data_IF_011979103405
#
_entry.id   IF_011979103405
#
_cell.length_a   1.000
_cell.length_b   1.000
_cell.length_c   1.000
_cell.angle_alpha   90.00
_cell.angle_beta   90.00
_cell.angle_gamma   90.00
#
_symmetry.space_group_name_H-M   'P 1'
#
loop_
_entity.id
_entity.type
_entity.pdbx_description
1 polymer ?
#
# COMPACT_ATOMS: atom_id res chain seq x y z
N UNK A 1 1.71 -31.05 14.24
CA UNK A 1 2.54 -29.16 13.89
C UNK A 1 0.51 -29.41 13.52
N UNK A 2 0.67 -27.82 14.14
CA UNK A 2 -1.46 -27.36 13.34
C UNK A 2 -0.58 -26.44 12.29
N UNK A 3 -1.57 -27.10 11.05
CA UNK A 3 -1.42 -26.84 9.80
C UNK A 3 -1.35 -24.73 9.65
N UNK A 4 -0.33 -24.56 9.26
CA UNK A 4 -0.28 -23.04 8.97
C UNK A 4 -1.71 -22.31 8.35
N UNK A 5 -1.92 -21.45 8.94
CA UNK A 5 -3.58 -20.54 8.67
C UNK A 5 -3.44 -19.80 7.15
N UNK A 6 -2.11 -19.33 6.91
CA UNK A 6 -1.63 -18.60 5.67
C UNK A 6 -1.47 -19.92 4.75
N UNK A 7 -1.79 -19.77 3.60
CA UNK A 7 -1.39 -20.96 2.69
C UNK A 7 -1.12 -20.11 1.23
N UNK A 8 0.67 -20.33 1.15
CA UNK A 8 0.69 -19.61 -0.25
C UNK A 8 0.08 -20.12 -1.62
N UNK A 9 -0.05 -19.15 -2.48
CA UNK A 9 -0.60 -19.24 -3.45
C UNK A 9 0.35 -18.73 -4.80
N UNK A 10 0.04 -19.81 -5.78
CA UNK A 10 1.04 -19.29 -6.95
C UNK A 10 2.29 -19.50 -6.66
N UNK A 11 3.46 -20.22 -6.04
CA UNK A 11 4.48 -19.85 -5.56
C UNK A 11 5.48 -20.24 -6.89
N UNK A 12 6.53 -18.62 -6.92
CA UNK A 12 7.54 -18.77 -8.08
C UNK A 12 8.73 -18.65 -7.10
N UNK A 13 9.47 -18.36 -8.14
CA UNK A 13 11.46 -17.97 -7.69
C UNK A 13 11.51 -16.58 -8.56
N UNK A 14 11.72 -15.80 -7.75
CA UNK A 14 11.66 -14.51 -8.48
C UNK A 14 13.20 -13.97 -8.98
N UNK A 15 13.53 -13.50 -10.17
CA UNK A 15 14.43 -12.98 -10.87
C UNK A 15 15.48 -13.85 -10.30
N UNK A 16 16.79 -13.48 -10.57
CA UNK A 16 18.08 -13.96 -10.92
C UNK A 16 18.86 -15.01 -9.71
N UNK A 17 18.42 -14.15 -8.39
CA UNK A 17 18.58 -14.58 -6.96
C UNK A 17 17.63 -15.77 -6.22
N UNK A 18 16.46 -16.14 -7.31
CA UNK A 18 15.78 -16.90 -7.17
C UNK A 18 14.86 -17.11 -5.95
N UNK A 19 14.71 -16.03 -5.27
CA UNK A 19 14.06 -15.86 -4.18
C UNK A 19 12.41 -16.06 -3.95
N UNK A 20 12.37 -17.35 -3.13
CA UNK A 20 11.38 -18.10 -3.04
C UNK A 20 10.05 -16.80 -2.60
N UNK A 21 8.89 -16.61 -3.44
CA UNK A 21 7.87 -15.57 -3.23
C UNK A 21 6.60 -16.40 -3.94
N UNK A 22 5.64 -15.79 -3.24
CA UNK A 22 4.50 -16.64 -3.68
C UNK A 22 3.70 -15.18 -4.31
N UNK A 23 2.90 -15.37 -5.26
CA UNK A 23 1.87 -14.38 -5.75
C UNK A 23 1.14 -13.87 -5.31
N UNK A 24 0.56 -14.59 -4.43
CA UNK A 24 -0.98 -14.25 -3.00
C UNK A 24 -0.47 -15.59 -2.14
N UNK A 25 -1.30 -14.89 -0.81
CA UNK A 25 -1.63 -15.90 -0.15
C UNK A 25 -3.25 -15.99 0.54
N UNK A 26 -4.04 -16.85 0.67
CA UNK A 26 -5.10 -16.87 1.51
C UNK A 26 -5.02 -16.73 3.23
N UNK A 27 -5.70 -16.52 3.80
CA UNK A 27 -5.97 -16.79 5.31
C UNK A 27 -7.50 -16.36 6.24
N UNK A 28 -8.11 -17.54 6.44
CA UNK A 28 -9.68 -17.45 6.65
C UNK A 28 -10.24 -16.47 5.51
N UNK A 29 -10.90 -15.35 5.84
CA UNK A 29 -11.54 -15.26 4.77
C UNK A 29 -11.22 -14.29 3.36
N UNK A 30 -9.49 -13.74 4.14
CA UNK A 30 -8.85 -13.26 3.24
C UNK A 30 -8.06 -13.74 1.69
N UNK A 31 -7.78 -12.66 0.48
CA UNK A 31 -7.20 -13.12 -0.13
C UNK A 31 -5.87 -12.03 -0.74
N UNK A 32 -4.91 -11.82 -0.14
CA UNK A 32 -4.07 -10.90 -0.78
C UNK A 32 -3.25 -11.79 -1.97
N UNK A 33 -3.00 -10.75 -3.17
CA UNK A 33 -2.27 -10.79 -4.46
C UNK A 33 -1.47 -9.78 -4.11
N UNK A 34 -0.02 -10.22 -3.84
CA UNK A 34 0.81 -9.03 -3.67
C UNK A 34 2.14 -9.41 -5.08
N UNK A 35 2.81 -8.08 -5.27
CA UNK A 35 3.89 -7.82 -5.84
C UNK A 35 3.32 -8.49 -7.27
N UNK A 36 2.22 -8.15 -7.97
CA UNK A 36 1.83 -8.68 -9.41
C UNK A 36 2.47 -7.50 -10.59
N UNK A 37 3.47 -8.39 -11.39
CA UNK A 37 4.33 -7.97 -12.33
C UNK A 37 3.95 -8.69 -13.67
N UNK A 38 4.37 -8.35 -14.86
CA UNK A 38 4.00 -8.56 -15.85
C UNK A 38 5.86 -9.44 -16.17
N UNK A 39 6.00 -10.46 -15.51
CA UNK A 39 7.20 -10.88 -15.05
C UNK A 39 7.42 -12.08 -15.92
N UNK A 40 8.56 -12.96 -16.83
CA UNK A 40 9.02 -14.13 -17.20
C UNK A 40 9.79 -14.85 -16.16
N UNK A 41 9.45 -14.37 -14.49
CA UNK A 41 10.26 -14.69 -13.36
C UNK A 41 11.63 -14.87 -12.90
N UNK A 42 12.21 -14.58 -14.41
CA UNK A 42 14.16 -14.83 -14.24
C UNK A 42 14.47 -13.25 -14.28
N UNK A 43 13.98 -12.03 -14.35
CA UNK A 43 13.66 -10.98 -14.25
C UNK A 43 13.76 -9.78 -15.46
N UNK A 44 13.07 -10.60 -16.74
CA UNK A 44 12.53 -9.88 -17.53
C UNK A 44 11.02 -9.72 -17.69
N UNK A 45 10.48 -9.22 -18.65
CA UNK A 45 9.46 -8.66 -18.78
C UNK A 45 8.71 -10.44 -19.39
N UNK A 46 7.60 -10.56 -19.37
CA UNK A 46 7.09 -11.66 -20.03
C UNK A 46 6.76 -11.52 -21.51
N UNK A 47 7.00 -12.45 -22.51
CA UNK A 47 6.66 -12.01 -23.54
C UNK A 47 5.48 -11.46 -24.54
N UNK A 48 4.54 -12.15 -23.63
CA UNK A 48 3.21 -11.58 -23.93
C UNK A 48 2.73 -9.62 -23.66
N UNK A 49 3.63 -8.95 -22.76
CA UNK A 49 3.81 -8.12 -22.28
C UNK A 49 4.57 -6.89 -23.50
N UNK A 50 5.39 -8.05 -24.24
CA UNK A 50 6.55 -7.02 -25.17
C UNK A 50 5.93 -7.56 -26.66
N UNK A 51 6.13 -6.73 -27.61
CA UNK A 51 5.55 -7.39 -28.84
C UNK A 51 6.99 -6.63 -29.54
N UNK A 52 7.90 -7.87 -29.89
CA UNK A 52 9.25 -6.99 -30.78
C UNK A 52 8.85 -7.42 -31.95
N UNK A 53 7.63 -7.51 -32.50
CA UNK A 53 7.41 -7.41 -34.26
C UNK A 53 6.48 -6.25 -34.54
N UNK A 54 5.58 -5.47 -33.63
CA UNK A 54 4.93 -4.63 -34.30
C UNK A 54 4.90 -3.31 -33.22
N UNK A 55 6.24 -2.59 -33.27
CA UNK A 55 6.33 -2.07 -31.64
C UNK A 55 5.82 -0.82 -31.69
N UNK A 56 5.26 -0.24 -33.06
CA UNK A 56 4.47 1.42 -33.06
C UNK A 56 2.81 1.07 -33.51
N UNK A 57 2.67 -0.01 -34.29
CA UNK A 57 1.60 -0.51 -34.93
C UNK A 57 0.72 -1.58 -34.67
N UNK A 58 1.08 -2.21 -33.14
CA UNK A 58 0.13 -3.09 -32.54
C UNK A 58 -0.38 -2.50 -31.18
N UNK A 59 -1.14 -3.08 -30.56
CA UNK A 59 -1.82 -3.07 -29.23
C UNK A 59 -0.43 -2.07 -28.65
N UNK A 60 -1.12 -1.05 -27.64
CA UNK A 60 0.29 -0.26 -26.55
C UNK A 60 1.04 -1.16 -26.10
N UNK A 61 1.76 -1.02 -25.56
CA UNK A 61 2.72 -1.78 -24.56
C UNK A 61 2.13 -1.70 -23.64
N UNK A 62 1.41 -0.30 -23.08
CA UNK A 62 1.09 -0.51 -21.42
C UNK A 62 -0.18 -1.10 -20.83
N UNK A 63 -0.73 -1.44 -22.20
CA UNK A 63 -2.18 -2.23 -22.01
C UNK A 63 -1.57 -3.39 -22.65
N UNK A 64 -0.96 -4.00 -23.02
CA UNK A 64 -0.90 -5.45 -23.11
C UNK A 64 0.06 -5.64 -21.73
N UNK A 65 1.11 -4.69 -20.92
CA UNK A 65 1.33 -5.26 -19.72
C UNK A 65 0.63 -4.87 -18.48
N UNK A 66 -0.37 -4.00 -18.59
CA UNK A 66 -1.84 -4.06 -17.92
C UNK A 66 -2.65 -5.34 -18.46
N UNK A 67 -2.87 -6.11 -18.90
CA UNK A 67 -3.85 -7.13 -19.32
C UNK A 67 -2.89 -8.15 -18.95
N UNK A 68 -1.65 -8.51 -18.90
CA UNK A 68 -0.72 -9.50 -17.90
C UNK A 68 -1.11 -9.80 -16.85
N UNK A 69 -1.39 -8.05 -15.94
CA UNK A 69 -1.15 -7.70 -14.46
C UNK A 69 -2.57 -8.52 -14.45
N UNK A 70 -3.78 -8.19 -14.76
CA UNK A 70 -5.34 -8.52 -14.37
C UNK A 70 -5.03 -9.74 -14.85
N UNK A 71 -4.76 -10.38 -15.71
CA UNK A 71 -4.46 -11.96 -15.39
C UNK A 71 -3.94 -12.71 -14.83
N UNK A 72 -2.87 -12.39 -14.62
CA UNK A 72 -2.31 -12.92 -13.21
C UNK A 72 -2.81 -13.08 -11.93
N UNK A 73 -3.41 -11.45 -11.76
CA UNK A 73 -4.58 -11.45 -10.81
C UNK A 73 -5.51 -11.86 -10.47
N UNK A 74 -6.06 -12.39 -11.64
CA UNK A 74 -6.99 -12.98 -11.88
C UNK A 74 -6.99 -14.56 -11.59
N UNK A 75 -5.57 -15.26 -11.76
CA UNK A 75 -5.02 -16.57 -11.36
C UNK A 75 -5.16 -16.70 -9.73
N UNK A 76 -4.31 -15.91 -9.45
CA UNK A 76 -4.36 -16.18 -7.95
C UNK A 76 -5.68 -15.83 -7.22
N UNK A 77 -6.66 -14.81 -7.88
CA UNK A 77 -7.85 -14.71 -7.18
C UNK A 77 -8.24 -15.82 -7.04
N UNK A 78 -8.27 -16.61 -7.96
CA UNK A 78 -9.08 -18.11 -8.43
C UNK A 78 -8.76 -19.09 -7.75
N UNK A 79 -7.17 -19.14 -7.47
CA UNK A 79 -6.50 -19.88 -6.76
C UNK A 79 -7.12 -19.59 -5.19
N UNK A 80 -7.09 -18.45 -4.88
CA UNK A 80 -7.61 -18.22 -3.87
C UNK A 80 -8.95 -18.35 -3.50
N UNK A 81 -9.94 -19.07 -4.49
CA UNK A 81 -11.21 -19.22 -4.42
C UNK A 81 -11.92 -17.64 -4.58
N UNK A 82 -11.58 -17.17 -4.80
CA UNK A 82 -12.20 -15.81 -4.93
C UNK A 82 -12.06 -15.34 -6.65
N UNK A 83 -12.69 -13.85 -7.54
CA UNK A 83 -12.18 -13.40 -8.71
C UNK A 83 -12.16 -11.94 -7.93
N UNK A 84 -12.74 -11.03 -9.41
CA UNK A 84 -12.65 -9.63 -9.22
C UNK A 84 -13.55 -8.79 -8.81
N UNK A 85 -15.14 -9.33 -9.01
CA UNK A 85 -16.14 -9.11 -7.96
C UNK A 85 -16.11 -9.08 -6.13
N UNK A 86 -15.14 -9.72 -5.86
CA UNK A 86 -14.79 -9.48 -4.23
C UNK A 86 -13.69 -8.91 -4.09
N UNK A 87 -12.98 -8.05 -4.64
CA UNK A 87 -11.66 -7.56 -4.41
C UNK A 87 -12.28 -6.40 -3.45
N UNK A 88 -11.67 -5.86 -2.55
CA UNK A 88 -11.64 -4.92 -1.44
C UNK A 88 -10.81 -3.95 -1.72
N UNK A 89 -9.86 -3.81 -2.60
CA UNK A 89 -8.30 -2.69 -2.57
C UNK A 89 -7.33 -3.07 -3.57
N UNK A 90 -7.07 -2.08 -4.44
CA UNK A 90 -6.24 -2.27 -5.18
C UNK A 90 -5.14 -1.23 -5.06
N UNK A 91 -3.64 -1.54 -5.11
CA UNK A 91 -2.39 -0.56 -5.03
C UNK A 91 -2.01 -0.45 -6.38
N UNK A 92 -1.67 0.25 -7.10
CA UNK A 92 -0.60 0.68 -8.43
C UNK A 92 0.23 1.68 -8.30
N UNK A 93 1.90 1.10 -8.67
CA UNK A 93 2.70 1.43 -8.71
C UNK A 93 3.16 2.12 -10.26
N UNK A 94 3.42 3.26 -10.58
CA UNK A 94 4.03 3.26 -12.17
C UNK A 94 5.08 3.94 -12.23
N UNK A 95 6.62 4.49 -12.78
CA UNK A 95 7.53 4.77 -13.00
C UNK A 95 7.30 6.09 -13.87
N UNK A 96 5.52 5.80 -14.94
CA UNK A 96 5.38 6.56 -16.04
C UNK A 96 3.89 7.06 -15.62
N UNK A 97 3.38 8.32 -15.59
CA UNK A 97 1.79 8.68 -15.45
C UNK A 97 1.41 7.79 -16.96
N UNK A 98 1.85 8.14 -17.72
CA UNK A 98 1.60 7.86 -19.37
C UNK A 98 0.96 6.41 -19.43
N UNK A 99 1.24 5.18 -18.21
CA UNK A 99 0.85 3.78 -18.02
C UNK A 99 -0.40 3.76 -17.70
N UNK A 100 -0.97 4.93 -16.76
CA UNK A 100 -2.32 4.92 -16.03
C UNK A 100 -3.47 4.46 -16.95
N UNK A 101 -3.27 5.71 -17.86
CA UNK A 101 -5.06 5.66 -18.84
C UNK A 101 -4.93 3.84 -19.55
N UNK A 102 -3.93 3.32 -19.84
CA UNK A 102 -4.05 2.00 -20.51
C UNK A 102 -3.86 1.16 -19.29
N UNK A 103 -3.65 0.89 -17.81
CA UNK A 103 -4.52 0.27 -16.76
C UNK A 103 -5.83 0.44 -16.72
N UNK A 104 -6.16 1.60 -16.36
CA UNK A 104 -7.30 1.57 -16.58
C UNK A 104 -8.28 1.16 -17.89
N UNK A 105 -7.96 1.15 -18.55
CA UNK A 105 -9.05 0.70 -19.78
C UNK A 105 -8.44 -1.19 -20.07
N UNK A 106 -7.82 -1.81 -19.76
CA UNK A 106 -7.46 -3.24 -19.16
C UNK A 106 -7.73 -3.44 -18.08
N UNK A 107 -7.72 -2.62 -17.38
CA UNK A 107 -8.60 -2.86 -15.67
C UNK A 107 -10.43 -2.86 -16.43
N UNK A 108 -10.96 -2.15 -16.80
CA UNK A 108 -12.50 -2.07 -17.27
C UNK A 108 -12.74 -3.58 -17.82
N UNK A 109 -11.97 -3.97 -18.91
CA UNK A 109 -12.20 -4.88 -19.84
C UNK A 109 -11.93 -6.37 -18.77
N UNK A 110 -11.19 -5.95 -17.03
CA UNK A 110 -11.15 -7.44 -16.96
C UNK A 110 -12.13 -7.51 -15.48
N UNK A 111 -11.97 -6.35 -14.78
CA UNK A 111 -13.49 -6.04 -14.13
C UNK A 111 -14.58 -6.42 -14.10
N UNK A 112 -15.26 -5.53 -15.72
CA UNK A 112 -16.58 -5.13 -15.94
C UNK A 112 -16.71 -3.67 -15.36
N UNK A 113 -17.85 -4.05 -14.57
CA UNK A 113 -18.81 -3.18 -14.06
C UNK A 113 -18.25 -2.61 -12.90
N UNK A 114 -17.60 -3.28 -11.90
CA UNK A 114 -17.30 -3.49 -10.17
C UNK A 114 -15.69 -2.79 -10.21
N UNK A 115 -15.13 -2.05 -10.05
CA UNK A 115 -13.92 -1.79 -9.57
C UNK A 115 -13.61 -1.36 -8.29
N UNK A 116 -12.88 -1.94 -7.43
CA UNK A 116 -12.66 -2.18 -6.14
C UNK A 116 -11.95 -0.40 -5.96
N UNK A 117 -11.81 0.33 -4.37
CA UNK A 117 -11.24 1.24 -4.18
C UNK A 117 -9.67 1.05 -4.59
N UNK A 118 -9.31 2.20 -5.17
CA UNK A 118 -7.79 2.49 -6.08
C UNK A 118 -7.27 3.22 -5.62
N UNK A 119 -5.86 2.92 -5.13
CA UNK A 119 -4.58 4.04 -5.29
C UNK A 119 -3.85 4.15 -6.40
N UNK A 120 -3.27 4.83 -6.78
CA UNK A 120 -2.25 5.36 -8.12
C UNK A 120 -1.13 6.16 -8.15
N UNK A 121 0.26 5.27 -7.66
CA UNK A 121 1.40 6.57 -7.49
C UNK A 121 2.16 6.60 -8.46
N UNK A 122 2.55 7.32 -8.92
CA UNK A 122 4.24 7.48 -9.29
C UNK A 122 5.69 6.94 -8.37
N UNK A 123 6.41 5.91 -8.57
CA UNK A 123 7.36 5.85 -8.15
C UNK A 123 8.72 5.39 -9.06
N UNK A 124 9.83 6.10 -8.51
CA UNK A 124 11.31 6.11 -9.16
C UNK A 124 10.88 4.83 -10.12
N UNK A 125 11.39 3.34 -9.53
CA UNK A 125 11.30 2.30 -10.08
C UNK A 125 10.49 0.73 -9.47
N UNK A 126 10.34 0.36 -10.29
CA UNK A 126 9.47 -1.17 -10.13
C UNK A 126 10.81 -2.34 -9.58
N UNK A 127 10.03 -3.01 -8.99
CA UNK A 127 11.26 -4.22 -8.91
C UNK A 127 11.55 -5.18 -9.90
N UNK A 128 10.96 -5.17 -10.88
CA UNK A 128 11.50 -5.40 -12.61
C UNK A 128 11.90 -4.53 -13.37
N UNK A 129 13.28 -4.57 -13.83
CA UNK A 129 13.24 -3.66 -14.55
C UNK A 129 12.79 -3.47 -15.61
N UNK A 130 12.18 -2.29 -16.25
CA UNK A 130 11.50 -2.15 -17.72
C UNK A 130 10.28 -1.83 -17.58
N UNK A 131 9.49 -2.37 -16.27
CA UNK A 131 8.02 -2.52 -16.18
C UNK A 131 7.81 -0.98 -15.88
N UNK A 132 6.71 -0.90 -16.64
CA UNK A 132 5.62 0.22 -16.78
C UNK A 132 4.42 0.53 -15.73
N UNK A 133 4.45 -1.04 -14.64
CA UNK A 133 3.23 -1.40 -13.63
C UNK A 133 3.48 -2.11 -12.92
N UNK A 134 3.41 -1.98 -11.40
CA UNK A 134 3.23 -3.27 -10.53
C UNK A 134 1.76 -3.17 -9.74
N UNK A 135 1.01 -4.37 -9.34
CA UNK A 135 -0.37 -4.00 -8.72
C UNK A 135 0.17 -4.92 -7.92
N UNK A 136 -0.98 -4.46 -6.33
CA UNK A 136 -1.28 -5.51 -5.24
C UNK A 136 -2.88 -5.46 -5.50
N UNK A 137 -3.69 -6.51 -4.60
CA UNK A 137 -5.12 -6.37 -4.64
C UNK A 137 -4.95 -7.41 -3.18
N UNK A 138 -6.21 -7.05 -2.52
CA UNK A 138 -6.77 -7.71 -1.46
C UNK A 138 -8.35 -7.74 -1.82
N UNK A 139 -8.78 -9.14 -1.78
CA UNK A 139 -9.94 -10.02 -1.91
C UNK A 139 -10.56 -10.51 -0.73
N UNK A 140 -12.11 -10.90 -0.65
CA UNK A 140 -12.43 -12.22 0.61
C UNK A 140 -12.94 -13.03 -0.53
N UNK A 141 -13.21 -13.98 0.23
CA UNK A 141 -13.77 -15.40 -0.12
C UNK A 141 -15.39 -14.96 -0.25
N UNK A 142 -16.04 -15.28 -1.23
CA UNK A 142 -17.53 -15.36 -1.14
C UNK A 142 -18.11 -16.91 0.15
N UNK A 143 -18.56 -16.42 0.53
CA UNK A 143 -19.48 -17.30 1.48
C UNK A 143 -18.85 -17.31 3.17
N UNK A 144 -17.58 -16.80 3.08
CA UNK A 144 -16.41 -17.09 3.93
C UNK A 144 -16.76 -15.66 5.43
N UNK A 145 -18.10 -15.25 5.71
CA UNK A 145 -19.00 -14.70 6.45
C UNK A 145 -18.43 -12.87 5.87
N UNK A 146 -17.86 -12.58 5.28
CA UNK A 146 -18.01 -10.75 4.99
C UNK A 146 -18.39 -10.42 3.07
N UNK A 147 -19.45 -10.31 3.03
CA UNK A 147 -20.45 -9.73 2.27
C UNK A 147 -19.98 -8.45 1.67
N UNK A 148 -19.87 -7.81 0.37
CA UNK A 148 -19.13 -6.91 0.10
C UNK A 148 -20.05 -6.18 -0.29
N UNK A 149 -19.97 -4.74 -0.24
CA UNK A 149 -20.76 -3.53 -0.65
C UNK A 149 -20.10 -2.77 -0.73
N UNK A 150 -20.60 -2.11 -2.54
CA UNK A 150 -19.40 -0.55 -3.18
C UNK A 150 -20.83 0.35 -2.33
N UNK A 151 -20.03 1.46 -2.19
CA UNK A 151 -20.43 2.58 -1.86
C UNK A 151 -20.12 3.44 -2.59
N UNK A 152 -21.43 4.53 -2.72
CA UNK A 152 -20.83 5.89 -3.88
C UNK A 152 -21.55 7.20 -3.24
N UNK A 153 -20.77 7.37 -2.63
CA UNK A 153 -21.90 8.54 -1.58
C UNK A 153 -21.37 10.02 -2.66
N UNK A 154 -22.81 10.37 -2.89
CA UNK A 154 -22.44 11.99 -3.65
C UNK A 154 -21.69 12.80 -3.62
N UNK A 155 -21.18 13.06 -2.71
CA UNK A 155 -20.13 13.84 -2.18
C UNK A 155 -18.36 13.39 -2.66
N UNK A 156 -18.74 12.24 -2.79
CA UNK A 156 -16.78 11.77 -3.32
C UNK A 156 -17.22 10.99 -5.34
N UNK A 157 -17.06 12.07 -6.03
CA UNK A 157 -16.92 11.59 -7.19
C UNK A 157 -16.24 10.91 -7.44
N UNK A 158 -16.03 10.35 -8.27
CA UNK A 158 -14.87 9.69 -9.19
C UNK A 158 -14.56 9.60 -10.32
N UNK A 159 -13.29 10.06 -10.84
CA UNK A 159 -13.41 10.39 -12.09
C UNK A 159 -13.92 8.88 -13.03
N UNK A 160 -14.67 9.61 -14.31
CA UNK A 160 -15.25 8.53 -14.76
C UNK A 160 -14.45 7.43 -15.77
N UNK A 161 -12.71 7.66 -15.98
CA UNK A 161 -12.09 7.27 -16.62
C UNK A 161 -11.23 6.10 -15.58
N UNK A 162 -11.53 6.28 -14.64
CA UNK A 162 -10.86 5.46 -13.25
C UNK A 162 -12.07 4.54 -12.84
N UNK A 163 -13.57 4.73 -12.43
CA UNK A 163 -14.57 4.08 -12.09
C UNK A 163 -14.71 3.69 -11.08
N UNK A 164 -13.94 3.87 -10.16
CA UNK A 164 -13.90 2.36 -9.09
C UNK A 164 -14.87 2.82 -7.78
N UNK A 165 -15.21 2.39 -7.10
CA UNK A 165 -15.76 2.04 -5.64
C UNK A 165 -15.00 3.13 -4.74
N UNK A 166 -15.67 4.26 -4.25
CA UNK A 166 -14.99 5.57 -3.40
C UNK A 166 -15.07 4.59 -2.20
N UNK A 167 -15.59 3.58 -1.90
CA UNK A 167 -15.83 2.86 -0.69
C UNK A 167 -16.13 1.78 -0.85
N UNK A 168 -15.84 0.60 -0.09
CA UNK A 168 -16.30 -0.66 -0.13
C UNK A 168 -16.29 -1.21 1.24
N UNK A 169 -17.09 -1.91 1.44
CA UNK A 169 -17.60 -2.68 3.11
C UNK A 169 -17.32 -4.07 2.66
N UNK A 170 -16.78 -4.95 3.59
CA UNK A 170 -16.50 -6.13 3.77
C UNK A 170 -16.96 -6.97 5.38
N UNK A 171 -17.75 -7.37 5.56
CA UNK A 171 -18.65 -7.14 6.44
C UNK A 171 -18.80 -5.88 7.21
N UNK A 172 -17.53 -6.26 8.75
CA UNK A 172 -17.49 -4.97 9.17
C UNK A 172 -16.00 -4.06 8.93
N UNK A 173 -15.68 -4.63 8.06
CA UNK A 173 -14.49 -3.74 7.71
C UNK A 173 -14.58 -2.75 6.06
N UNK A 174 -14.26 -1.53 6.58
CA UNK A 174 -14.43 -0.30 5.18
C UNK A 174 -13.17 0.03 4.68
N UNK A 175 -12.88 -0.20 3.16
CA UNK A 175 -11.68 -0.04 2.53
C UNK A 175 -12.20 1.35 2.05
N UNK A 176 -11.34 2.48 2.21
CA UNK A 176 -11.36 3.36 1.28
C UNK A 176 -10.60 4.14 0.19
N UNK A 177 -10.71 4.38 -0.98
CA UNK A 177 -9.95 4.74 -1.89
C UNK A 177 -8.78 5.87 -1.83
N UNK A 178 -7.59 5.65 -2.44
CA UNK A 178 -6.69 7.33 -2.34
C UNK A 178 -7.54 8.24 -2.47
N UNK A 179 -7.60 9.47 -1.97
CA UNK A 179 -8.25 10.54 -2.01
C UNK A 179 -7.27 11.60 -2.01
N UNK A 180 -7.20 12.58 -3.35
CA UNK A 180 -5.98 13.83 -2.86
C UNK A 180 -7.33 15.11 -2.69
N UNK A 181 -6.69 16.25 -2.58
CA UNK A 181 -7.70 17.53 -1.87
C UNK A 181 -8.27 18.05 -3.66
N UNK A 182 -8.35 17.40 -4.41
CA UNK A 182 -9.23 17.26 -5.38
C UNK A 182 -10.81 18.41 -5.64
N UNK A 183 -10.30 19.11 -5.99
CA UNK A 183 -11.79 20.16 -6.05
C UNK A 183 -12.87 19.52 -7.50
N UNK A 184 -14.00 20.05 -7.56
CA UNK A 184 -15.19 19.28 -8.34
C UNK A 184 -14.80 17.44 -8.24
N UNK A 185 -15.74 16.91 -7.91
CA UNK A 185 -15.54 15.40 -8.14
C UNK A 185 -15.97 14.87 -9.55
N UNK A 186 -15.08 14.15 -9.66
CA UNK A 186 -15.45 13.63 -11.40
C UNK A 186 -14.86 14.75 -12.48
N UNK A 187 -14.10 15.96 -11.99
CA UNK A 187 -13.78 16.91 -12.66
C UNK A 187 -12.04 17.26 -12.27
N UNK A 188 -10.81 16.63 -12.64
CA UNK A 188 -9.57 16.86 -12.51
C UNK A 188 -8.91 18.27 -12.11
N UNK A 189 -10.29 18.85 -11.99
CA UNK A 189 -9.94 20.68 -12.14
C UNK A 189 -9.01 21.12 -11.04
N UNK A 190 -7.62 20.15 -10.23
CA UNK A 190 -6.80 20.71 -9.71
C UNK A 190 -7.07 20.75 -8.27
N UNK A 191 -6.49 21.10 -7.29
CA UNK A 191 -6.57 21.45 -6.13
C UNK A 191 -7.61 22.61 -5.45
N UNK A 192 -8.24 22.06 -4.79
CA UNK A 192 -9.40 22.95 -4.11
C UNK A 192 -8.80 23.96 -3.60
N UNK A 193 -9.93 25.13 -3.62
CA UNK A 193 -9.22 26.26 -3.42
C UNK A 193 -9.04 26.80 -2.06
N UNK A 194 -10.17 25.53 -1.43
CA UNK A 194 -9.92 25.17 0.29
C UNK A 194 -8.12 25.14 0.82
N UNK A 195 -7.89 24.22 -0.03
CA UNK A 195 -6.84 23.29 0.24
C UNK A 195 -5.31 23.74 -0.37
N UNK A 196 -5.41 25.46 -0.55
CA UNK A 196 -4.65 26.43 -1.16
C UNK A 196 -4.24 27.26 -0.57
N UNK A 197 -2.80 27.41 -0.48
CA UNK A 197 -2.71 28.89 -0.22
C UNK A 197 -3.30 29.80 -0.71
N UNK A 198 -3.87 31.10 -0.24
CA UNK A 198 -3.86 32.38 -0.65
C UNK A 198 -3.14 32.74 -1.82
N UNK A 199 -3.46 33.28 -2.99
CA UNK A 199 -2.47 33.81 -3.74
C UNK A 199 -1.42 34.82 -3.56
N UNK A 200 -0.34 34.76 -3.68
CA UNK A 200 0.65 36.67 -2.39
C UNK A 200 0.44 36.84 -1.21
N UNK A 201 -0.05 35.55 -0.40
CA UNK A 201 -0.02 35.10 1.13
C UNK A 201 1.47 34.31 1.27
N UNK A 202 2.07 34.21 1.36
CA UNK A 202 3.42 33.25 2.00
C UNK A 202 3.17 33.14 3.14
N UNK A 203 2.53 33.20 4.54
CA UNK A 203 2.25 33.31 5.87
C UNK A 203 0.91 32.62 6.13
N UNK A 204 0.12 32.42 5.26
CA UNK A 204 -1.85 31.92 5.34
C UNK A 204 -1.72 31.33 5.01
N UNK A 205 -0.68 29.89 5.64
CA UNK A 205 -0.60 28.73 5.47
C UNK A 205 0.26 27.78 5.32
N UNK A 206 0.44 26.27 5.10
CA UNK A 206 1.32 24.96 4.74
C UNK A 206 0.65 24.59 4.48
N UNK A 207 1.03 24.48 3.11
CA UNK A 207 0.38 23.56 1.54
C UNK A 207 0.35 22.07 1.89
N UNK A 208 0.30 21.39 2.63
CA UNK A 208 0.41 20.04 3.23
C UNK A 208 -0.50 19.99 4.23
N UNK A 209 -0.88 20.81 4.62
CA UNK A 209 -1.25 20.97 6.26
C UNK A 209 -2.69 21.42 5.67
N UNK A 210 -3.08 22.22 5.06
CA UNK A 210 -4.39 22.29 4.10
C UNK A 210 -5.31 21.03 3.28
N UNK A 211 -4.41 20.93 2.56
CA UNK A 211 -4.23 19.55 1.74
C UNK A 211 -4.70 18.47 2.69
N UNK A 212 -4.09 18.23 3.60
CA UNK A 212 -4.22 16.96 4.74
C UNK A 212 -5.63 17.57 5.14
N UNK A 213 -6.06 18.71 5.47
CA UNK A 213 -7.33 18.85 6.29
C UNK A 213 -8.64 18.70 5.36
N UNK A 214 -8.30 19.52 4.24
CA UNK A 214 -9.53 19.33 3.42
C UNK A 214 -9.32 17.87 2.88
N UNK A 215 -8.86 17.11 2.90
CA UNK A 215 -8.78 15.69 2.37
C UNK A 215 -9.55 14.73 3.89
N UNK A 216 -8.94 15.27 4.94
CA UNK A 216 -10.12 14.71 5.90
C UNK A 216 -11.55 14.90 6.01
N UNK A 217 -11.69 15.97 6.06
CA UNK A 217 -12.77 16.82 6.49
C UNK A 217 -13.79 16.66 5.27
N UNK A 218 -13.09 17.01 3.86
CA UNK A 218 -14.01 16.53 2.75
C UNK A 218 -14.30 15.19 1.76
N UNK A 219 -13.37 14.12 2.12
CA UNK A 219 -13.39 13.42 1.48
C UNK A 219 -13.22 11.96 2.78
N UNK A 220 -12.06 11.83 3.25
CA UNK A 220 -12.58 10.95 4.49
C UNK A 220 -13.50 10.99 5.25
N UNK A 221 -13.71 11.82 6.15
CA UNK A 221 -15.40 11.93 7.10
C UNK A 221 -16.34 11.57 6.29
N UNK A 222 -16.63 11.60 5.22
CA UNK A 222 -18.10 11.53 4.79
C UNK A 222 -17.81 9.94 3.94
N UNK A 223 -16.82 9.49 3.58
CA UNK A 223 -16.46 8.16 3.31
C UNK A 223 -16.75 7.31 4.21
N UNK A 224 -16.25 7.33 5.46
CA UNK A 224 -15.85 6.88 6.59
C UNK A 224 -17.85 6.91 7.22
N UNK A 225 -18.54 8.02 7.57
CA UNK A 225 -19.78 8.47 7.63
C UNK A 225 -21.02 7.22 6.86
N UNK A 226 -20.46 7.80 5.68
CA UNK A 226 -21.43 6.97 4.53
C UNK A 226 -21.02 5.44 5.00
N UNK A 227 -20.19 4.65 5.35
CA UNK A 227 -19.91 3.43 5.68
C UNK A 227 -20.22 2.89 7.01
N UNK A 228 -20.92 4.00 8.22
CA UNK A 228 -20.94 3.68 9.38
C UNK A 228 -19.88 3.93 10.32
N UNK A 229 -19.01 4.24 9.84
CA UNK A 229 -17.54 4.40 10.41
C UNK A 229 -17.10 5.63 11.01
N UNK A 230 -15.74 5.81 11.47
CA UNK A 230 -15.76 7.18 11.53
C UNK A 230 -14.03 7.52 11.74
N UNK A 231 -13.30 8.46 12.09
CA UNK A 231 -12.03 8.57 12.07
C UNK A 231 -11.58 7.87 13.40
N UNK A 232 -12.34 7.79 14.45
CA UNK A 232 -12.04 6.68 15.44
C UNK A 232 -11.64 5.31 15.22
N UNK A 233 -12.88 4.73 13.99
CA UNK A 233 -12.05 3.42 14.23
C UNK A 233 -11.35 3.29 12.85
N UNK A 234 -10.97 3.82 11.80
CA UNK A 234 -9.69 3.65 11.28
C UNK A 234 -8.78 2.71 12.03
N UNK A 235 -8.35 1.77 11.32
CA UNK A 235 -7.16 0.74 11.53
C UNK A 235 -6.10 0.92 10.97
N UNK A 236 -6.37 1.13 9.70
CA UNK A 236 -5.17 2.04 8.81
C UNK A 236 -4.94 2.80 8.01
N UNK A 237 -4.01 3.40 7.71
CA UNK A 237 -3.79 4.62 6.38
C UNK A 237 -2.54 4.35 5.99
N UNK A 238 -2.52 4.62 4.26
CA UNK A 238 -1.34 5.24 3.78
C UNK A 238 -1.34 6.55 3.35
N UNK A 239 -0.68 7.09 3.19
CA UNK A 239 0.06 8.38 3.18
C UNK A 239 0.93 8.47 2.31
N UNK A 240 0.72 8.92 1.23
CA UNK A 240 1.32 8.92 -0.06
C UNK A 240 2.12 10.73 0.13
N UNK A 241 3.22 10.82 0.26
CA UNK A 241 3.49 12.53 0.10
C UNK A 241 4.10 12.73 -0.97
N UNK A 242 4.32 14.21 -1.73
CA UNK A 242 5.35 14.18 -2.69
C UNK A 242 6.77 14.56 -2.35
N UNK A 243 6.73 14.93 -0.94
CA UNK A 243 7.64 15.58 -0.14
C UNK A 243 7.81 14.86 1.70
N UNK A 244 8.43 14.05 1.80
CA UNK A 244 8.66 13.57 3.15
C UNK A 244 8.86 14.23 3.94
N UNK A 245 9.72 15.60 3.79
CA UNK A 245 9.73 16.57 4.69
C UNK A 245 8.55 17.10 5.10
N UNK A 246 7.57 16.71 4.82
CA UNK A 246 6.44 17.59 5.02
C UNK A 246 5.58 16.81 6.09
N UNK A 247 6.08 15.42 6.57
CA UNK A 247 5.64 14.82 7.77
C UNK A 247 5.17 15.52 8.92
N UNK A 248 6.48 16.42 9.67
CA UNK A 248 5.43 16.59 11.08
C UNK A 248 4.36 17.69 10.43
N UNK A 249 4.27 18.71 9.44
CA UNK A 249 3.59 19.28 9.51
C UNK A 249 2.03 18.48 9.06
N UNK A 250 2.22 17.65 8.39
CA UNK A 250 0.94 16.65 8.01
C UNK A 250 0.55 16.13 9.37
N UNK A 251 1.20 15.67 10.27
CA UNK A 251 1.24 14.91 11.48
C UNK A 251 0.67 15.80 12.93
N UNK A 252 0.53 17.02 12.54
CA UNK A 252 -0.18 18.30 13.52
C UNK A 252 -1.51 18.08 13.31
N UNK A 253 -1.89 18.04 11.68
CA UNK A 253 -3.05 18.04 11.28
C UNK A 253 -3.53 16.60 11.85
N UNK A 254 -2.95 15.15 11.20
CA UNK A 254 -3.44 13.93 11.94
C UNK A 254 -4.23 13.73 13.28
N UNK A 255 -2.70 14.65 13.89
CA UNK A 255 -3.25 14.80 15.52
C UNK A 255 -4.11 15.05 15.72
N UNK A 256 -4.45 16.10 14.97
CA UNK A 256 -5.87 17.13 15.89
C UNK A 256 -6.95 16.41 15.42
N UNK A 257 -7.32 16.14 13.90
CA UNK A 257 -8.26 14.99 13.60
C UNK A 257 -8.26 13.83 14.27
N UNK A 258 -7.48 12.92 14.31
CA UNK A 258 -7.02 11.70 15.23
C UNK A 258 -7.32 11.73 16.55
N UNK A 259 -7.05 12.70 17.16
CA UNK A 259 -6.78 12.82 18.59
C UNK A 259 -6.07 11.44 19.39
N UNK A 260 -6.95 10.57 20.62
CA UNK A 260 -6.09 9.09 21.03
C UNK A 260 -6.36 8.16 19.88
N UNK A 261 -6.62 7.88 18.84
CA UNK A 261 -7.57 6.97 17.63
C UNK A 261 -6.59 7.09 16.56
N UNK A 262 -5.10 7.41 16.53
CA UNK A 262 -4.13 7.54 15.53
C UNK A 262 -4.55 6.26 15.13
N UNK A 263 -4.35 6.34 13.45
CA UNK A 263 -4.10 4.84 13.14
C UNK A 263 -2.99 3.89 12.75
N UNK A 264 -2.70 2.65 12.88
CA UNK A 264 -1.15 2.24 12.06
C UNK A 264 -1.32 3.09 10.78
N UNK A 265 -0.15 4.46 10.73
CA UNK A 265 0.14 5.14 9.32
C UNK A 265 1.44 4.55 8.97
N UNK A 266 1.57 4.77 7.86
CA UNK A 266 2.70 4.37 6.75
C UNK A 266 2.87 5.58 5.79
N UNK A 267 4.01 6.09 5.67
CA UNK A 267 3.97 7.80 5.19
C UNK A 267 5.17 7.46 4.14
N UNK A 268 4.77 7.22 2.90
CA UNK A 268 5.87 6.48 1.92
C UNK A 268 5.33 8.09 0.96
N UNK A 269 7.44 8.39 0.61
CA UNK A 269 7.78 9.43 -0.34
C UNK A 269 7.34 8.97 -1.66
N UNK A 270 7.01 9.53 -2.64
CA UNK A 270 6.61 9.35 -4.13
C UNK A 270 7.16 10.47 -5.38
N UNK A 271 7.05 10.32 -6.09
CA UNK A 271 7.52 11.38 -7.03
C UNK A 271 6.99 12.28 -7.02
N UNK A 272 7.68 13.58 -7.29
CA UNK A 272 7.21 15.17 -7.41
C UNK A 272 6.71 15.29 -8.70
N UNK A 273 5.98 15.39 -9.73
CA UNK A 273 4.54 14.85 -9.45
C UNK A 273 4.23 13.67 -9.63
N UNK A 274 3.84 12.60 -8.24
CA UNK A 274 3.73 11.47 -8.12
C UNK A 274 2.41 11.40 -8.17
N UNK A 275 1.20 12.03 -8.16
CA UNK A 275 0.12 11.65 -8.35
C UNK A 275 -1.08 12.41 -9.57
N UNK A 276 -2.45 12.43 -9.60
CA UNK A 276 -3.11 12.30 -10.53
C UNK A 276 -3.49 13.84 -10.99
N UNK A 277 -2.95 14.48 -9.79
CA UNK A 277 -2.90 16.29 -10.22
C UNK A 277 -1.48 16.35 -9.33
N UNK A 278 -0.61 17.53 -10.73
CA UNK A 278 0.35 17.23 -10.80
C UNK A 278 0.52 18.12 -9.57
N UNK A 279 0.17 19.42 -8.94
CA UNK A 279 0.05 20.29 -8.02
C UNK A 279 0.13 19.29 -6.39
N UNK A 280 -0.62 18.16 -6.63
CA UNK A 280 -0.65 17.80 -5.36
C UNK A 280 0.25 17.23 -4.28
N UNK A 281 0.28 17.43 -3.07
CA UNK A 281 1.09 17.23 -2.03
C UNK A 281 0.73 15.82 -0.93
N UNK A 282 -0.17 15.09 -1.41
CA UNK A 282 -0.58 13.93 -0.58
C UNK A 282 -1.93 13.51 -1.09
N UNK A 283 -1.85 12.13 -0.99
CA UNK A 283 -2.66 11.03 -1.07
C UNK A 283 -2.92 10.30 -0.49
N UNK A 284 -4.21 10.11 0.47
CA UNK A 284 -4.19 8.89 1.15
C UNK A 284 -5.84 8.10 1.40
N UNK A 285 -5.47 6.93 1.60
CA UNK A 285 -6.11 5.95 1.76
C UNK A 285 -6.41 5.24 2.90
N UNK A 286 -7.53 4.64 3.36
CA UNK A 286 -7.67 4.34 4.46
C UNK A 286 -8.41 2.76 4.38
N UNK A 287 -8.19 1.87 5.57
CA UNK A 287 -9.00 0.84 6.25
C UNK A 287 -9.48 1.39 7.60
N UNK A 288 -10.74 1.10 7.69
CA UNK A 288 -11.70 1.11 8.86
C UNK A 288 -12.32 -0.17 9.24
N UNK A 289 -12.99 0.13 10.80
CA UNK A 289 -14.21 -0.78 10.62
C UNK A 289 -15.19 -0.08 10.88
N UNK A 290 -16.30 -0.83 10.96
CA UNK A 290 -17.85 -0.06 11.54
C UNK A 290 -17.93 0.25 12.51
N UNK A 291 -18.57 0.86 13.29
CA UNK A 291 -19.00 1.65 14.61
C UNK A 291 -19.65 0.57 16.01
N UNK A 292 -20.51 0.19 14.78
CA UNK A 292 -21.83 -0.32 15.45
C UNK A 292 -21.28 -2.32 15.05
N UNK A 293 -20.31 -2.28 14.70
CA UNK A 293 -19.64 -3.78 14.36
C UNK A 293 -18.98 -4.25 15.63
N UNK A 294 -19.10 -5.73 15.61
CA UNK A 294 -18.33 -6.73 15.98
C UNK A 294 -17.05 -6.57 16.30
N UNK A 295 -16.57 -6.24 15.30
CA UNK A 295 -15.34 -6.26 15.10
C UNK A 295 -13.96 -4.95 16.10
N UNK A 296 -13.78 -5.68 17.08
CA UNK A 296 -12.85 -4.13 17.97
C UNK A 296 -11.66 -3.76 17.17
N UNK A 297 -11.41 -2.70 17.83
CA UNK A 297 -10.16 -1.53 16.92
C UNK A 297 -9.25 -1.59 18.10
N UNK A 298 -7.83 -2.36 18.01
CA UNK A 298 -7.00 -2.72 19.66
C UNK A 298 -6.10 -2.01 18.79
N UNK A 299 -5.57 -1.13 19.26
CA UNK A 299 -3.52 -0.47 19.09
C UNK A 299 -2.91 -0.88 20.23
N UNK A 300 -2.16 -1.34 18.80
CA UNK A 300 -0.36 -2.15 19.81
C UNK A 300 0.22 -1.03 20.03
N UNK A 301 0.14 -0.06 21.75
CA UNK A 301 1.07 1.10 21.87
C UNK A 301 2.56 0.18 21.99
N UNK A 302 3.61 0.86 21.18
CA UNK A 302 5.12 0.35 21.30
C UNK A 302 5.80 1.94 22.04
N UNK A 303 6.69 1.92 22.35
CA UNK A 303 7.97 2.57 22.48
C UNK A 303 8.62 2.11 21.38
N UNK A 304 8.46 2.13 20.20
CA UNK A 304 9.49 2.09 19.02
C UNK A 304 9.68 3.42 18.35
N UNK A 305 11.19 3.44 18.73
CA UNK A 305 11.48 4.48 17.05
C UNK A 305 11.24 3.94 15.88
N UNK A 306 10.93 3.28 15.66
CA UNK A 306 11.03 2.78 14.44
C UNK A 306 9.54 3.35 13.85
N UNK A 307 8.68 3.92 14.44
CA UNK A 307 7.48 4.37 13.73
C UNK A 307 7.63 6.15 13.78
N UNK A 308 6.59 6.74 13.31
CA UNK A 308 6.62 8.24 13.97
C UNK A 308 5.97 8.55 15.05
N UNK A 309 6.16 9.32 15.75
CA UNK A 309 5.76 9.72 17.42
C UNK A 309 4.38 9.67 17.11
N UNK A 310 4.06 9.71 18.30
CA UNK A 310 2.05 9.54 18.09
C UNK A 310 1.53 8.53 17.55
N UNK A 311 2.41 7.52 16.55
CA UNK A 311 1.74 6.45 15.88
C UNK A 311 2.07 4.91 16.67
N UNK A 312 0.87 4.10 16.64
CA UNK A 312 1.15 2.96 17.31
C UNK A 312 1.75 1.97 16.48
N UNK A 313 2.37 1.12 17.21
CA UNK A 313 3.62 0.36 16.34
C UNK A 313 2.64 -0.80 15.48
N UNK A 314 1.20 -1.03 15.65
CA UNK A 314 0.23 -1.75 15.05
C UNK A 314 -1.26 -1.65 15.48
N UNK A 315 -2.29 -1.72 14.61
CA UNK A 315 -3.36 -1.95 14.93
C UNK A 315 -4.16 -2.98 14.85
N UNK A 316 -5.09 -4.02 15.63
CA UNK A 316 -5.28 -5.32 15.06
C UNK A 316 -6.95 -4.65 15.29
N UNK A 317 -7.74 -5.35 14.37
CA UNK A 317 -8.95 -5.40 14.20
C UNK A 317 -9.33 -6.87 13.45
N UNK A 318 -10.29 -7.49 14.91
CA UNK A 318 -10.73 -8.95 14.11
C UNK A 318 -9.53 -9.88 13.89
N UNK A 319 -9.18 -10.33 12.56
CA UNK A 319 -8.33 -10.98 12.02
C UNK A 319 -7.47 -10.65 11.91
N UNK A 320 -6.84 -9.28 11.53
CA UNK A 320 -5.96 -8.26 11.06
C UNK A 320 -5.40 -7.48 11.65
N UNK A 321 -3.79 -7.64 11.72
CA UNK A 321 -2.88 -6.39 12.16
C UNK A 321 -2.69 -6.04 11.29
N UNK A 322 -2.69 -4.40 11.25
CA UNK A 322 -1.67 -3.81 10.09
C UNK A 322 -0.91 -3.00 10.88
N UNK A 323 0.43 -2.94 10.46
CA UNK A 323 1.67 -2.16 10.87
C UNK A 323 1.63 -0.77 10.46
N UNK A 324 1.62 0.08 11.31
CA UNK A 324 2.48 1.47 10.83
C UNK A 324 3.80 1.29 10.17
N UNK A 325 4.18 1.87 9.05
CA UNK A 325 5.40 2.28 8.33
C UNK A 325 6.52 1.77 9.31
N UNK A 326 7.26 0.58 9.33
CA UNK A 326 8.46 0.55 10.05
C UNK A 326 10.23 0.94 9.33
N UNK A 327 10.72 1.63 10.07
CA UNK A 327 11.89 1.83 9.40
C UNK A 327 12.74 1.85 10.82
N UNK A 328 14.19 1.40 10.60
CA UNK A 328 15.28 0.47 11.18
C UNK A 328 15.89 1.67 11.94
N UNK A 329 15.09 2.13 12.95
CA UNK A 329 15.88 3.45 13.89
C UNK A 329 15.58 3.49 15.35
N UNK A 330 16.32 4.17 15.88
CA UNK A 330 16.16 4.19 17.31
C UNK A 330 16.22 5.52 17.89
N UNK A 331 16.24 6.36 19.19
CA UNK A 331 16.20 7.35 19.46
C UNK A 331 17.33 8.32 19.22
N UNK A 332 18.27 7.41 18.78
CA UNK A 332 19.82 8.78 18.27
C UNK A 332 19.23 8.76 16.62
N UNK A 333 18.54 7.74 15.61
CA UNK A 333 18.79 8.06 14.09
C UNK A 333 18.85 6.58 13.51
N UNK A 334 19.08 6.18 12.61
CA UNK A 334 19.55 5.24 11.75
C UNK A 334 19.86 4.31 12.42
N UNK A 335 19.58 3.02 12.91
CA UNK A 335 20.59 1.94 13.87
C UNK A 335 21.89 1.59 13.71
N UNK A 336 22.71 1.66 14.70
CA UNK A 336 24.30 1.51 14.46
C UNK A 336 24.98 0.39 13.14
N UNK A 337 24.26 -0.55 12.99
CA UNK A 337 24.38 -1.77 11.80
C UNK A 337 24.29 -0.69 10.17
N UNK A 338 23.12 -0.29 10.65
CA UNK A 338 22.96 0.62 9.25
C UNK A 338 23.66 2.04 8.97
N UNK A 339 24.29 2.84 10.30
CA UNK A 339 25.14 3.58 10.01
C UNK A 339 26.31 3.69 8.88
N UNK A 340 26.89 2.40 8.57
CA UNK A 340 27.89 2.49 7.83
C UNK A 340 28.36 3.23 7.17
N UNK A 341 29.27 4.18 7.16
CA UNK A 341 30.00 4.92 5.98
C UNK A 341 29.61 4.19 4.61
N UNK A 342 29.94 6.05 3.56
CA UNK A 342 30.01 5.91 1.97
C UNK A 342 29.38 4.64 1.41
N UNK A 343 29.74 3.22 1.43
CA UNK A 343 29.77 1.81 0.90
C UNK A 343 28.35 1.74 1.00
N UNK A 344 27.61 1.49 -0.01
CA UNK A 344 26.47 0.20 0.01
C UNK A 344 26.66 -1.20 0.79
N UNK A 345 27.25 -1.39 2.00
CA UNK A 345 27.04 -2.61 2.50
C UNK A 345 26.38 -3.01 2.29
N UNK A 346 26.02 -4.50 1.78
CA UNK A 346 25.08 -5.54 2.05
C UNK A 346 24.99 -6.01 3.37
N UNK A 347 25.60 -5.99 4.35
CA UNK A 347 25.16 -6.13 6.04
C UNK A 347 24.55 -4.96 6.36
N UNK A 348 24.47 -3.78 5.82
CA UNK A 348 23.39 -2.54 6.48
C UNK A 348 22.23 -3.03 6.64
N UNK A 349 21.83 -3.54 5.06
CA UNK A 349 20.52 -3.75 4.82
C UNK A 349 20.23 -5.09 5.89
N UNK A 350 21.09 -6.14 5.82
CA UNK A 350 20.61 -7.20 7.30
C UNK A 350 20.45 -6.42 8.19
N UNK A 351 21.20 -5.79 8.39
CA UNK A 351 21.36 -5.18 10.14
C UNK A 351 19.64 -4.74 10.01
N UNK A 352 19.57 -3.53 9.17
CA UNK A 352 18.09 -3.13 9.03
C UNK A 352 16.77 -4.31 8.93
N UNK A 353 16.96 -5.09 8.46
CA UNK A 353 15.84 -5.71 8.01
C UNK A 353 15.70 -6.92 9.74
N UNK A 354 16.94 -7.16 10.22
CA UNK A 354 16.77 -7.77 11.42
C UNK A 354 16.22 -7.23 12.11
N UNK A 355 16.33 -6.01 12.95
CA UNK A 355 15.90 -5.13 13.71
C UNK A 355 14.29 -4.95 13.11
N UNK A 356 14.25 -4.83 12.50
CA UNK A 356 12.58 -4.74 11.80
C UNK A 356 11.74 -5.59 12.16
N UNK A 357 12.43 -6.76 11.90
CA UNK A 357 11.87 -8.21 11.95
C UNK A 357 11.80 -8.65 13.24
N UNK A 358 13.03 -7.83 14.58
CA UNK A 358 12.65 -8.37 15.59
C UNK A 358 11.44 -7.01 16.65
N UNK A 359 11.22 -6.44 15.97
CA UNK A 359 9.95 -5.58 16.42
C UNK A 359 9.29 -6.15 16.04
N UNK A 360 8.77 -6.11 14.61
CA UNK A 360 7.51 -7.24 13.84
C UNK A 360 6.93 -8.04 14.67
N UNK A 361 7.90 -9.33 15.17
CA UNK A 361 7.98 -10.50 15.83
C UNK A 361 7.48 -10.32 17.26
N UNK A 362 7.71 -9.50 17.63
CA UNK A 362 7.37 -9.40 19.35
C UNK A 362 6.01 -8.47 19.24
N UNK A 363 5.52 -7.91 18.01
CA UNK A 363 4.28 -6.79 18.12
C UNK A 363 3.20 -8.15 17.47
N UNK A 364 3.55 -8.99 16.62
CA UNK A 364 2.83 -10.18 16.08
C UNK A 364 2.80 -11.21 17.38
N UNK A 365 3.70 -11.53 18.59
CA UNK A 365 3.43 -12.01 19.47
C UNK A 365 2.70 -11.56 20.83
N UNK A 366 2.52 -10.01 20.97
CA UNK A 366 1.56 -9.07 21.72
C UNK A 366 0.05 -9.63 21.10
N UNK A 367 -0.04 -9.32 19.68
CA UNK A 367 -1.24 -9.69 19.04
C UNK A 367 -1.84 -10.46 18.75
N UNK A 368 -0.72 -12.40 19.98
CA UNK A 368 -1.78 -13.81 19.54
C UNK A 368 -1.33 -13.96 18.17
N UNK A 369 -0.31 -13.58 17.58
CA UNK A 369 -0.01 -14.40 16.34
C UNK A 369 1.58 -14.14 15.86
N UNK A 370 1.83 -14.51 14.81
CA UNK A 370 3.75 -14.88 14.39
C UNK A 370 3.36 -14.01 13.13
N UNK A 371 5.21 -13.76 12.76
CA UNK A 371 5.32 -13.56 11.58
C UNK A 371 5.24 -14.30 10.40
N UNK A 372 5.00 -15.78 10.92
CA UNK A 372 4.66 -16.65 9.67
C UNK A 372 3.19 -16.65 9.15
N UNK A 373 2.31 -16.20 9.42
CA UNK A 373 1.01 -15.73 9.80
C UNK A 373 0.87 -13.99 8.84
N UNK A 374 2.23 -13.77 7.97
CA UNK A 374 1.98 -12.73 7.31
C UNK A 374 1.00 -13.11 5.59
N UNK A 375 0.03 -11.82 5.61
CA UNK A 375 -0.04 -11.64 4.54
C UNK A 375 0.20 -11.25 3.52
N UNK A 376 0.87 -9.57 3.71
CA UNK A 376 1.50 -8.48 2.69
C UNK A 376 2.64 -8.46 3.44
N UNK A 377 3.71 -8.55 3.03
CA UNK A 377 5.16 -7.91 2.61
C UNK A 377 5.20 -6.64 1.77
N UNK A 378 5.04 -5.36 2.32
CA UNK A 378 5.04 -4.04 1.09
C UNK A 378 6.44 -4.04 2.00
N UNK A 379 7.50 -3.88 0.98
CA UNK A 379 9.14 -3.07 1.07
C UNK A 379 9.06 -1.89 0.32
N UNK A 380 9.27 -0.75 0.79
CA UNK A 380 9.50 0.69 0.25
C UNK A 380 11.20 0.90 0.36
N UNK A 381 12.04 0.66 -1.06
CA UNK A 381 13.53 0.65 -0.89
C UNK A 381 13.58 2.14 -1.30
N UNK A 382 15.33 3.04 -0.50
CA UNK A 382 15.76 4.10 -1.43
C UNK A 382 17.08 3.59 -2.66
N UNK A 383 16.85 2.09 -2.68
CA UNK A 383 17.33 1.44 -3.55
C UNK A 383 17.37 -0.14 -3.86
N UNK A 384 16.53 -0.19 -4.78
CA UNK A 384 16.02 -2.12 -5.01
C UNK A 384 17.31 -2.80 -5.04
N UNK A 385 18.54 -2.50 -5.40
CA UNK A 385 19.67 -3.15 -5.35
C UNK A 385 19.74 -3.60 -3.54
N UNK A 386 18.86 -3.26 -2.53
CA UNK A 386 19.27 -3.98 -1.36
C UNK A 386 17.64 -5.04 -1.30
N UNK A 387 16.77 -5.31 -1.80
CA UNK A 387 15.71 -6.03 -2.32
C UNK A 387 16.00 -7.56 -1.99
N UNK A 388 17.04 -7.94 -2.79
CA UNK A 388 17.34 -9.54 -2.40
C UNK A 388 18.11 -9.77 -1.29
N UNK A 389 19.30 -8.85 -0.55
CA UNK A 389 19.64 -9.31 1.19
C UNK A 389 18.72 -8.81 1.43
N UNK A 390 17.57 -8.26 1.46
CA UNK A 390 16.31 -7.94 2.24
C UNK A 390 15.26 -9.14 2.22
N UNK A 391 15.20 -9.48 1.69
CA UNK A 391 14.91 -10.69 1.68
C UNK A 391 15.23 -11.88 1.71
N UNK A 392 16.99 -12.49 1.75
CA UNK A 392 17.52 -13.35 2.72
C UNK A 392 17.21 -13.15 3.44
N UNK A 393 16.77 -11.94 4.92
CA UNK A 393 16.37 -12.26 6.02
C UNK A 393 15.39 -13.05 6.07
N UNK A 394 14.45 -12.35 5.62
CA UNK A 394 13.00 -12.79 5.57
C UNK A 394 13.25 -14.52 5.58
N UNK A 395 13.21 -15.25 4.58
CA UNK A 395 13.45 -16.48 4.38
C UNK A 395 14.44 -17.10 5.73
N UNK A 396 15.18 -16.60 6.03
CA UNK A 396 15.78 -17.39 7.44
C UNK A 396 15.46 -17.49 8.64
N UNK A 397 14.65 -16.36 8.79
CA UNK A 397 13.34 -16.00 9.87
C UNK A 397 11.81 -17.11 9.29
N UNK A 398 12.16 -16.99 8.13
CA UNK A 398 10.51 -18.03 7.55
C UNK A 398 10.71 -19.46 7.10
N UNK A 399 12.12 -19.75 7.56
CA UNK A 399 12.51 -21.39 7.36
C UNK A 399 12.48 -21.43 5.67
N UNK A 400 12.17 -20.43 5.06
CA UNK A 400 12.63 -21.01 3.52
C UNK A 400 11.26 -20.31 2.88
N UNK A 401 9.71 -20.12 3.29
CA UNK A 401 8.28 -19.91 2.64
C UNK A 401 8.50 -19.13 1.84
N UNK A 402 7.64 -19.50 0.69
CA UNK A 402 7.24 -18.21 -0.57
C UNK A 402 7.14 -17.02 0.59
N UNK A 403 7.72 -15.89 0.19
CA UNK A 403 7.06 -14.79 0.08
C UNK A 403 5.68 -13.91 -0.29
N UNK A 404 5.21 -13.67 0.51
CA UNK A 404 3.85 -12.75 -0.19
C UNK A 404 4.69 -11.05 -0.20
N UNK A 405 5.48 -11.00 -1.40
CA UNK A 405 6.54 -9.38 -0.70
C UNK A 405 6.18 -8.74 -2.55
N UNK A 406 6.15 -7.51 -1.75
CA UNK A 406 6.20 -6.82 -3.04
C UNK A 406 7.31 -5.76 -2.42
N UNK A 407 7.44 -4.77 -3.78
CA UNK A 407 8.81 -3.69 -3.57
C UNK A 407 8.50 -2.66 -4.60
N UNK A 408 9.22 -1.40 -4.11
CA UNK A 408 8.90 -0.65 -5.34
C UNK A 408 10.48 0.88 -4.55
N UNK A 409 10.94 0.83 -5.29
CA UNK A 409 11.75 2.28 -5.04
C UNK A 409 11.23 3.55 -5.08
N UNK A 410 11.85 4.18 -3.94
CA UNK A 410 10.63 5.35 -3.43
C UNK A 410 11.64 6.21 -3.93
N UNK A 411 11.70 7.62 -4.00
CA UNK A 411 12.34 8.71 -3.76
C UNK A 411 13.01 8.82 -2.20
N UNK A 412 14.38 8.99 -1.88
CA UNK A 412 14.98 9.44 -0.79
C UNK A 412 14.62 10.81 0.12
N UNK A 413 14.87 10.99 1.17
CA UNK A 413 15.10 10.09 2.35
C UNK A 413 13.71 9.15 2.25
N UNK A 414 13.69 8.55 3.33
CA UNK A 414 12.29 8.17 4.30
C UNK A 414 11.97 9.02 5.19
N UNK A 415 11.37 8.49 6.20
CA UNK A 415 10.81 9.27 6.77
C UNK A 415 12.15 8.82 8.48
N UNK A 416 12.84 8.53 8.11
CA UNK A 416 13.93 8.25 9.24
C UNK A 416 15.45 8.53 8.39
N UNK A 417 16.13 10.25 7.94
CA UNK A 417 16.69 10.26 6.91
C UNK A 417 18.28 8.97 7.33
N UNK A 418 18.78 8.43 6.26
CA UNK A 418 19.49 7.51 6.36
C UNK A 418 19.54 6.13 6.24
N UNK A 419 17.86 5.60 6.37
CA UNK A 419 17.01 4.11 6.44
C UNK A 419 17.13 3.96 5.37
N UNK A 420 17.03 2.53 4.94
CA UNK A 420 17.36 2.56 3.45
C UNK A 420 15.99 1.58 3.10
N UNK A 421 15.30 1.52 3.88
CA UNK A 421 13.70 0.49 3.41
C UNK A 421 13.35 0.72 4.74
N UNK A 422 11.82 0.75 4.32
CA UNK A 422 10.54 0.48 5.11
C UNK A 422 9.89 -0.56 4.67
N UNK A 423 9.03 -0.88 6.20
CA UNK A 423 8.17 -2.44 5.91
C UNK A 423 6.73 -1.61 6.29
N UNK A 424 5.70 -2.40 4.78
CA UNK A 424 4.30 -2.12 5.49
C UNK A 424 4.04 -3.40 5.71
N UNK A 425 3.41 -4.03 6.80
CA UNK A 425 2.90 -5.35 7.15
C UNK A 425 1.30 -5.62 7.50
N UNK A 426 1.15 -6.68 6.76
CA UNK A 426 -0.11 -7.35 6.94
C UNK A 426 0.29 -8.53 7.75
N UNK A 427 -0.53 -8.81 8.30
CA UNK A 427 -0.50 -10.21 9.30
C UNK A 427 -1.85 -10.52 9.77
N UNK A 428 -2.14 -12.26 9.47
CA UNK A 428 -3.26 -12.63 9.61
C UNK A 428 -3.30 -12.74 11.47
N UNK A 429 -4.75 -12.93 12.49
CA UNK A 429 -4.95 -13.35 13.58
C UNK A 429 -5.71 -14.34 13.54
N UNK A 430 -5.39 -15.66 13.91
CA UNK A 430 -6.32 -17.18 13.67
C UNK A 430 -7.94 -16.53 14.28
#
# INVERSE_FOLDING_TARGET
MRANPVEALLPIKLGKGRIPCARGVRAGPWVFASGILATDDKGGLAPEAVDGGRPLSGLPRWYREASCLYRRAGEVLAAGGTDFAHTVRSDQYFPDWRAVPFLHLARKAHCGDYIAPSTSILEPRLLLPGAGMAMEMIAVRPGAGLEIKALYPAILDVPATSAFAPVVTAGDYVFVAGFLAAWKPGDLGGIAPEAKVPEGHLWKGNRIQLEADYIIRKKLVPALEGAGASLASVVKAQVYLADIRDVPAFNQVWARHFGQAVPATTFVPTLDPGFAIADARCEINLVAVARDGGTPRTPLKGSSPAVCDGHPLAVRAGSLLCFSGLVAADAKGPIAGARGGAGRSRSGIRAEMNYLLDIAAEACRRAGTSLENVLRIQQFHTDLGDFEPACRVWLERLGGRPLPVSAVQVPGPLVVPGCRVMLDLWVYVP
#
